data_IF_739073742102
#
_entry.id   IF_739073742102
#
_cell.length_a   1.000
_cell.length_b   1.000
_cell.length_c   1.000
_cell.angle_alpha   90.00
_cell.angle_beta   90.00
_cell.angle_gamma   90.00
#
_symmetry.space_group_name_H-M   'P 1'
#
loop_
_entity.id
_entity.type
_entity.pdbx_description
1 polymer ?
#
# COMPACT_ATOMS: atom_id res chain seq x y z
N UNK A 1 4.81 37.66 -7.30
CA UNK A 1 5.17 36.08 -7.13
C UNK A 1 4.21 35.20 -7.49
N UNK A 2 4.95 34.52 -8.49
CA UNK A 2 4.14 32.96 -9.45
C UNK A 2 3.77 32.41 -7.96
N UNK A 3 2.41 32.20 -8.33
CA UNK A 3 1.58 30.71 -7.73
C UNK A 3 2.83 29.60 -7.93
N UNK A 4 3.32 29.11 -6.99
CA UNK A 4 3.96 27.55 -6.50
C UNK A 4 3.07 27.07 -7.61
N UNK A 5 3.67 26.33 -8.20
CA UNK A 5 3.04 25.09 -8.87
C UNK A 5 2.41 24.07 -8.00
N UNK A 6 1.20 24.19 -7.53
CA UNK A 6 0.48 22.87 -6.81
C UNK A 6 0.57 21.72 -7.55
N UNK A 7 1.53 20.85 -7.07
CA UNK A 7 2.13 19.54 -7.36
C UNK A 7 0.90 18.86 -7.99
N UNK A 8 1.45 18.16 -8.91
CA UNK A 8 0.42 17.33 -9.60
C UNK A 8 0.60 15.81 -8.30
N UNK A 9 -0.78 15.04 -8.27
CA UNK A 9 -1.13 13.99 -7.37
C UNK A 9 -1.30 12.69 -8.07
N UNK A 10 -0.74 12.04 -8.83
CA UNK A 10 -0.42 11.18 -9.68
C UNK A 10 -1.53 9.72 -8.87
N UNK A 11 -2.27 9.02 -9.45
CA UNK A 11 -3.08 7.62 -8.72
C UNK A 11 -4.49 7.89 -8.12
N UNK A 12 -4.63 9.63 -8.27
CA UNK A 12 -6.29 9.66 -8.01
C UNK A 12 -7.07 11.00 -8.63
N UNK A 13 -8.05 11.39 -8.68
CA UNK A 13 -8.93 11.58 -9.66
C UNK A 13 -9.44 12.75 -8.39
N UNK A 14 -8.17 13.55 -8.34
CA UNK A 14 -8.45 15.09 -7.21
C UNK A 14 -9.33 15.99 -7.98
N UNK A 15 -9.54 17.25 -6.82
CA UNK A 15 -10.11 18.17 -6.67
C UNK A 15 -9.06 19.54 -7.45
N UNK A 16 -9.96 20.33 -8.15
CA UNK A 16 -8.66 21.99 -8.78
C UNK A 16 -7.87 21.25 -9.86
N UNK A 17 -7.78 19.93 -10.35
CA UNK A 17 -6.70 19.58 -11.28
C UNK A 17 -5.47 19.03 -10.79
N UNK A 18 -5.83 18.86 -9.29
CA UNK A 18 -4.73 18.17 -8.46
C UNK A 18 -4.56 16.80 -8.48
N UNK A 19 -5.44 15.64 -9.19
CA UNK A 19 -5.21 14.27 -9.06
C UNK A 19 -4.36 14.06 -10.46
N UNK A 20 -4.37 12.89 -11.25
CA UNK A 20 -3.80 12.96 -12.52
C UNK A 20 -4.12 13.72 -13.24
N UNK A 21 -2.71 14.65 -13.29
CA UNK A 21 -2.81 16.30 -13.95
C UNK A 21 -3.44 16.00 -15.46
N UNK A 22 -3.54 17.09 -16.28
CA UNK A 22 -4.26 17.21 -17.33
C UNK A 22 -2.73 16.67 -18.36
N UNK A 23 -1.76 17.14 -17.75
CA UNK A 23 -0.27 17.18 -18.13
C UNK A 23 -0.05 14.99 -18.29
N UNK A 24 -0.01 14.79 -17.25
CA UNK A 24 0.24 13.07 -17.09
C UNK A 24 -1.15 12.84 -17.35
N UNK A 25 -2.16 13.05 -17.66
CA UNK A 25 -3.44 11.97 -18.36
C UNK A 25 -2.80 12.55 -20.09
N UNK A 26 -2.45 13.37 -20.61
CA UNK A 26 -1.88 13.48 -21.89
C UNK A 26 -0.75 12.74 -21.92
N UNK A 27 0.29 13.16 -20.99
CA UNK A 27 1.53 12.29 -20.98
C UNK A 27 1.63 10.16 -21.18
N UNK A 28 0.46 10.30 -20.52
CA UNK A 28 -0.16 8.87 -20.21
C UNK A 28 -0.92 8.02 -21.35
N UNK A 29 -1.13 8.69 -22.20
CA UNK A 29 -3.09 8.72 -22.85
C UNK A 29 -2.38 7.48 -23.88
N UNK A 30 -1.53 7.66 -24.67
CA UNK A 30 -0.88 6.82 -25.28
C UNK A 30 -0.64 4.91 -24.98
N UNK A 31 -0.64 4.93 -23.50
CA UNK A 31 -0.57 3.39 -22.70
C UNK A 31 -2.15 3.40 -22.20
N UNK A 32 -2.67 1.80 -22.46
CA UNK A 32 -3.53 1.37 -22.47
C UNK A 32 -4.15 1.65 -20.43
N UNK A 33 -5.33 1.97 -20.61
CA UNK A 33 -5.34 2.54 -18.67
C UNK A 33 -4.91 3.56 -18.14
N UNK A 34 -3.46 4.46 -19.24
CA UNK A 34 -3.12 5.66 -18.47
C UNK A 34 -2.17 4.99 -17.45
N UNK A 35 -1.40 4.24 -17.82
CA UNK A 35 -0.98 3.28 -17.18
C UNK A 35 0.52 3.25 -17.90
N UNK A 36 1.74 3.73 -17.39
CA UNK A 36 3.20 3.82 -18.17
C UNK A 36 3.55 2.20 -18.39
N UNK A 37 3.72 1.30 -19.60
CA UNK A 37 4.21 0.36 -19.56
C UNK A 37 5.43 0.62 -20.76
N UNK A 38 6.47 -0.21 -20.17
CA UNK A 38 7.98 0.22 -21.07
C UNK A 38 8.48 -1.27 -21.89
N UNK A 39 9.43 -1.40 -22.41
CA UNK A 39 9.70 -2.50 -23.44
C UNK A 39 11.22 -2.92 -21.76
N UNK A 40 11.71 -1.75 -21.73
CA UNK A 40 13.19 -1.72 -21.32
C UNK A 40 13.06 -0.81 -19.76
N UNK A 41 14.08 -0.54 -18.75
CA UNK A 41 14.07 -0.42 -17.36
C UNK A 41 14.75 1.46 -18.35
N UNK A 42 15.69 1.52 -19.72
CA UNK A 42 16.08 2.79 -19.90
C UNK A 42 14.75 3.56 -20.80
N UNK A 43 14.25 2.60 -21.33
CA UNK A 43 12.79 3.47 -21.63
C UNK A 43 11.96 4.09 -20.58
N UNK A 44 11.50 3.67 -19.98
CA UNK A 44 11.12 3.79 -18.26
C UNK A 44 11.82 4.50 -18.09
N UNK A 45 13.13 4.83 -17.65
CA UNK A 45 14.27 6.04 -16.85
C UNK A 45 13.79 7.35 -18.09
N UNK A 46 13.95 7.52 -18.88
CA UNK A 46 14.13 8.26 -20.03
C UNK A 46 12.81 9.00 -19.62
N UNK A 47 11.35 8.56 -20.26
CA UNK A 47 10.37 9.17 -19.81
C UNK A 47 9.86 9.64 -18.45
N UNK A 48 10.49 9.05 -17.58
CA UNK A 48 10.12 9.53 -16.33
C UNK A 48 11.03 10.90 -15.77
N UNK A 49 12.72 10.74 -17.05
CA UNK A 49 13.18 12.07 -16.76
C UNK A 49 12.74 13.22 -17.59
N UNK A 50 12.75 12.96 -18.71
CA UNK A 50 11.58 13.86 -19.67
C UNK A 50 10.72 14.14 -19.08
N UNK A 51 9.49 13.61 -18.22
CA UNK A 51 8.52 14.08 -17.50
C UNK A 51 8.86 14.89 -16.64
N UNK A 52 8.79 14.68 -15.77
CA UNK A 52 9.80 15.21 -14.57
C UNK A 52 10.88 16.32 -14.82
N UNK A 53 11.75 16.40 -15.96
CA UNK A 53 12.01 17.59 -16.07
C UNK A 53 11.53 18.69 -16.75
N UNK A 54 10.66 18.20 -17.54
CA UNK A 54 9.30 19.09 -18.35
C UNK A 54 9.02 19.96 -17.23
N UNK A 55 7.68 19.33 -16.26
CA UNK A 55 6.93 20.11 -15.27
C UNK A 55 7.96 20.34 -14.00
N UNK A 56 9.26 19.98 -14.12
CA UNK A 56 10.14 20.73 -12.72
C UNK A 56 9.37 20.27 -11.70
N UNK A 57 8.90 19.16 -11.15
CA UNK A 57 7.82 18.69 -10.21
C UNK A 57 8.21 17.23 -9.79
N UNK A 58 8.23 16.93 -8.85
CA UNK A 58 8.30 15.45 -8.47
C UNK A 58 7.00 14.93 -8.48
N UNK A 59 6.52 13.62 -8.40
CA UNK A 59 5.11 13.13 -8.47
C UNK A 59 4.59 13.39 -6.86
N UNK A 60 5.17 14.06 -5.71
CA UNK A 60 4.88 14.25 -4.22
C UNK A 60 4.95 15.37 -4.05
N UNK A 61 4.05 16.11 -4.02
CA UNK A 61 4.02 18.01 -3.88
C UNK A 61 4.53 18.36 -2.90
N UNK A 62 4.75 18.01 -1.60
CA UNK A 62 5.77 18.55 -0.43
C UNK A 62 7.21 17.82 -0.52
N UNK A 63 7.39 16.52 -1.32
CA UNK A 63 9.07 16.15 -1.63
C UNK A 63 9.14 15.52 -2.66
N UNK A 64 9.66 16.78 -3.44
CA UNK A 64 9.92 17.11 -4.84
C UNK A 64 11.00 15.89 -5.23
N UNK A 65 11.85 15.21 -4.60
CA UNK A 65 12.72 14.53 -4.84
C UNK A 65 11.73 13.05 -5.24
N UNK A 66 11.09 12.76 -4.94
CA UNK A 66 10.13 11.48 -5.38
C UNK A 66 9.61 11.70 -6.30
N UNK A 67 9.65 10.83 -7.47
CA UNK A 67 9.78 10.59 -8.18
C UNK A 67 8.81 9.55 -8.91
N UNK A 68 8.30 8.93 -8.08
CA UNK A 68 7.79 7.97 -8.48
C UNK A 68 6.53 7.89 -9.75
N UNK A 69 6.27 6.93 -10.14
CA UNK A 69 5.63 7.09 -10.87
C UNK A 69 3.31 6.96 -10.51
N UNK A 70 3.24 6.81 -9.34
CA UNK A 70 2.18 7.14 -8.68
C UNK A 70 2.81 7.60 -7.42
N UNK A 71 2.14 8.85 -6.77
CA UNK A 71 2.41 9.57 -5.90
C UNK A 71 2.17 9.13 -4.82
N UNK A 72 3.62 8.37 -4.10
CA UNK A 72 3.46 7.96 -2.50
C UNK A 72 3.32 9.02 -1.27
N UNK A 73 2.42 9.32 -0.38
CA UNK A 73 2.04 9.64 0.40
C UNK A 73 2.74 9.35 1.79
N UNK A 74 3.81 9.95 2.25
CA UNK A 74 4.72 9.48 2.89
C UNK A 74 4.89 9.76 4.47
N UNK A 75 3.71 10.59 5.01
CA UNK A 75 3.45 11.16 6.66
C UNK A 75 1.50 11.14 6.61
N UNK A 76 1.35 11.16 7.56
CA UNK A 76 0.01 11.34 8.07
C UNK A 76 -1.04 12.66 7.37
N UNK A 77 0.02 13.97 7.94
CA UNK A 77 -0.51 15.03 7.33
C UNK A 77 -0.61 15.11 5.79
N UNK A 78 0.05 14.20 5.01
CA UNK A 78 -0.20 14.02 3.52
C UNK A 78 -1.15 13.05 2.90
N UNK A 79 -1.82 12.10 4.21
CA UNK A 79 -3.20 11.40 4.20
C UNK A 79 -4.26 12.67 4.52
N UNK A 80 -4.12 13.12 5.35
CA UNK A 80 -5.26 14.12 5.42
C UNK A 80 -5.42 15.56 5.05
N UNK A 81 -4.38 15.50 4.45
CA UNK A 81 -4.70 16.81 3.30
C UNK A 81 -4.96 16.79 1.52
N UNK A 82 -4.77 15.26 1.46
CA UNK A 82 -4.51 14.75 0.04
C UNK A 82 -5.44 13.63 0.10
N UNK A 83 -5.65 12.50 0.65
CA UNK A 83 -6.45 11.44 0.37
C UNK A 83 -7.77 11.36 1.25
N UNK A 84 -7.94 11.67 2.40
CA UNK A 84 -9.27 11.61 2.68
C UNK A 84 -9.69 12.63 2.17
N UNK A 85 -9.63 14.06 1.84
CA UNK A 85 -10.71 14.92 1.32
C UNK A 85 -11.32 14.07 0.19
N UNK A 86 -10.22 13.59 -0.99
CA UNK A 86 -10.71 12.81 -2.31
C UNK A 86 -11.80 11.28 -1.68
N UNK A 87 -11.69 11.24 -0.73
CA UNK A 87 -12.33 9.57 -0.57
C UNK A 87 -13.84 10.09 0.40
N UNK A 88 -13.99 11.13 0.86
CA UNK A 88 -15.04 11.93 1.34
C UNK A 88 -16.04 12.17 -0.05
N UNK A 89 -15.16 13.00 -1.13
CA UNK A 89 -15.89 13.77 -1.87
C UNK A 89 -16.37 12.48 -3.21
N UNK A 90 -15.19 11.67 -3.24
CA UNK A 90 -16.05 10.12 -3.96
C UNK A 90 -16.84 9.80 -3.56
N UNK A 91 -17.32 9.63 -2.27
CA UNK A 91 -18.31 8.60 -1.14
C UNK A 91 -19.70 9.81 -1.22
N UNK A 92 -19.54 11.08 -1.71
CA UNK A 92 -20.63 12.00 -2.05
C UNK A 92 -21.38 12.17 -3.48
N UNK A 93 -20.47 11.90 -4.38
CA UNK A 93 -20.86 11.69 -5.81
C UNK A 93 -21.97 10.64 -5.74
N UNK A 94 -22.86 11.11 -6.99
CA UNK A 94 -23.87 10.19 -7.34
C UNK A 94 -23.34 8.55 -7.47
N UNK A 95 -23.41 7.59 -7.38
CA UNK A 95 -23.29 6.38 -7.71
C UNK A 95 -24.50 5.93 -8.27
N UNK A 96 -24.18 5.06 -9.69
CA UNK A 96 -24.35 4.43 -10.58
C UNK A 96 -24.81 3.01 -10.32
N UNK A 97 -24.21 2.77 -9.44
CA UNK A 97 -24.17 0.99 -9.19
C UNK A 97 -25.18 0.47 -9.03
N UNK A 98 -25.91 0.46 -9.89
CA UNK A 98 -27.19 -0.69 -10.36
C UNK A 98 -26.18 -1.87 -9.66
N UNK A 99 -26.94 -2.52 -9.01
CA UNK A 99 -26.73 -4.03 -8.88
C UNK A 99 -27.78 -4.86 -9.54
N UNK A 100 -26.92 -5.15 -10.92
CA UNK A 100 -27.68 -6.08 -11.82
C UNK A 100 -26.82 -7.14 -11.71
N UNK A 101 -27.15 -8.05 -11.93
CA UNK A 101 -26.64 -9.59 -12.15
C UNK A 101 -25.94 -9.59 -13.58
N UNK A 102 -24.55 -9.32 -13.05
CA UNK A 102 -23.22 -9.48 -13.75
C UNK A 102 -23.70 -10.73 -14.32
N UNK A 103 -23.42 -10.61 -15.84
CA UNK A 103 -23.67 -12.07 -16.57
C UNK A 103 -22.13 -12.97 -16.31
N UNK A 104 -22.27 -14.39 -15.49
CA UNK A 104 -21.10 -14.92 -15.16
C UNK A 104 -20.42 -15.30 -16.45
N UNK A 105 -19.39 -14.88 -16.92
CA UNK A 105 -18.28 -15.65 -17.66
C UNK A 105 -18.23 -17.58 -17.57
N UNK A 106 -19.16 -18.25 -18.55
CA UNK A 106 -18.51 -19.50 -18.98
C UNK A 106 -17.53 -19.90 -19.14
N UNK A 107 -16.64 -19.10 -19.02
CA UNK A 107 -15.66 -19.10 -18.57
C UNK A 107 -14.75 -18.79 -17.53
N UNK A 108 -15.14 -18.93 -16.91
CA UNK A 108 -14.83 -18.16 -15.14
C UNK A 108 -14.54 -19.15 -14.39
N UNK A 109 -13.57 -19.40 -14.02
CA UNK A 109 -12.62 -20.42 -13.43
C UNK A 109 -12.67 -20.93 -11.85
N UNK A 110 -13.47 -19.67 -11.37
CA UNK A 110 -13.86 -19.70 -10.00
C UNK A 110 -14.85 -20.47 -10.31
N UNK A 111 -16.00 -20.94 -11.05
CA UNK A 111 -17.36 -21.27 -11.35
C UNK A 111 -17.33 -23.12 -11.24
N UNK A 112 -15.63 -23.46 -11.92
CA UNK A 112 -15.01 -25.16 -11.80
C UNK A 112 -15.16 -25.46 -10.62
N UNK A 113 -15.24 -26.76 -10.49
CA UNK A 113 -15.13 -27.46 -9.03
C UNK A 113 -14.07 -27.58 -8.55
N UNK A 114 -13.00 -27.66 -9.02
CA UNK A 114 -11.86 -27.33 -8.06
C UNK A 114 -11.16 -26.22 -7.82
N UNK A 115 -12.19 -25.35 -8.38
CA UNK A 115 -12.47 -23.95 -7.41
C UNK A 115 -13.36 -23.57 -6.23
N UNK A 116 -14.05 -24.78 -6.07
CA UNK A 116 -15.20 -24.87 -4.61
C UNK A 116 -14.67 -24.53 -3.50
N UNK A 117 -13.42 -25.25 -3.15
CA UNK A 117 -12.81 -24.90 -1.79
C UNK A 117 -12.39 -23.54 -1.60
N UNK A 118 -11.68 -23.09 -2.84
CA UNK A 118 -11.56 -21.23 -2.56
C UNK A 118 -12.71 -20.49 -2.49
N UNK A 119 -13.52 -20.31 -2.96
CA UNK A 119 -14.60 -19.78 -3.09
C UNK A 119 -15.42 -20.06 -1.06
N UNK A 120 -15.28 -21.37 -0.73
CA UNK A 120 -15.64 -21.80 0.52
C UNK A 120 -14.87 -20.94 1.24
N UNK A 121 -13.54 -20.79 1.65
CA UNK A 121 -12.84 -20.00 2.44
C UNK A 121 -12.47 -18.85 1.94
N UNK A 122 -13.09 -18.02 0.61
CA UNK A 122 -13.35 -16.57 0.85
C UNK A 122 -14.65 -16.46 1.41
N UNK A 123 -15.98 -17.13 1.16
CA UNK A 123 -17.21 -16.57 2.06
C UNK A 123 -17.11 -17.02 3.39
N UNK A 124 -16.07 -17.68 3.88
CA UNK A 124 -16.02 -17.46 5.29
C UNK A 124 -15.56 -16.79 5.54
N UNK A 125 -14.11 -16.08 5.18
CA UNK A 125 -13.60 -14.97 5.33
C UNK A 125 -14.54 -13.20 5.38
N UNK A 126 -14.97 -13.59 4.39
CA UNK A 126 -16.55 -12.27 4.32
C UNK A 126 -17.38 -12.50 5.16
N UNK A 127 -18.01 -13.68 5.77
CA UNK A 127 -18.59 -14.41 6.37
C UNK A 127 -17.83 -13.64 7.99
N UNK A 128 -16.76 -13.24 8.31
CA UNK A 128 -16.34 -12.63 9.91
C UNK A 128 -16.76 -11.80 10.14
N UNK A 129 -17.30 -11.49 11.47
CA UNK A 129 -17.82 -9.61 12.09
C UNK A 129 -17.20 -8.62 11.45
N UNK A 130 -16.24 -8.49 11.14
CA UNK A 130 -15.16 -7.11 10.89
C UNK A 130 -15.07 -7.09 9.54
N UNK A 131 -15.46 -7.98 8.71
CA UNK A 131 -15.85 -8.22 6.86
C UNK A 131 -17.13 -7.85 6.27
N UNK A 132 -17.76 -8.34 7.58
CA UNK A 132 -19.48 -8.80 6.87
C UNK A 132 -19.39 -7.01 7.12
N UNK A 133 -19.49 -6.04 7.74
CA UNK A 133 -19.45 -4.76 8.21
C UNK A 133 -19.03 -3.76 8.00
N UNK A 134 -17.86 -3.66 6.73
CA UNK A 134 -16.85 -2.21 6.33
C UNK A 134 -18.03 -1.21 6.69
N UNK A 135 -17.29 -0.47 6.63
CA UNK A 135 -17.84 1.02 6.80
C UNK A 135 -17.15 2.35 6.61
N UNK A 136 -17.25 3.33 6.71
CA UNK A 136 -16.17 4.70 6.41
C UNK A 136 -15.61 4.80 7.93
N UNK A 137 -15.84 4.27 9.14
CA UNK A 137 -14.94 4.27 10.05
C UNK A 137 -14.34 3.00 10.17
N UNK A 138 -14.41 1.63 9.88
CA UNK A 138 -13.68 0.30 9.30
C UNK A 138 -12.30 0.92 8.56
N UNK A 139 -12.68 1.48 7.28
CA UNK A 139 -11.98 1.93 6.36
C UNK A 139 -10.32 3.27 7.26
N UNK A 140 -11.28 4.46 7.72
CA UNK A 140 -10.03 5.18 8.45
C UNK A 140 -9.43 4.64 9.98
N UNK A 141 -9.96 2.95 10.31
CA UNK A 141 -9.11 2.50 11.25
C UNK A 141 -8.27 1.67 10.76
N UNK A 142 -8.72 0.95 9.31
CA UNK A 142 -7.29 0.08 8.38
C UNK A 142 -6.51 1.14 8.50
N UNK A 143 -6.65 2.04 7.52
CA UNK A 143 -6.03 3.09 7.00
C UNK A 143 -4.74 3.60 8.49
N UNK A 144 -5.20 3.80 9.60
CA UNK A 144 -4.42 4.37 10.68
C UNK A 144 -3.81 2.72 11.14
N UNK A 145 -3.85 1.89 11.01
CA UNK A 145 -3.67 0.51 11.37
C UNK A 145 -2.84 0.53 10.37
N UNK A 146 -2.55 0.41 9.11
CA UNK A 146 -1.92 0.27 7.98
C UNK A 146 -0.79 1.00 7.84
N UNK A 147 -0.82 2.47 8.54
CA UNK A 147 -0.09 3.46 8.67
C UNK A 147 1.01 3.74 9.51
N UNK A 148 0.21 3.42 11.21
CA UNK A 148 1.52 3.39 12.30
C UNK A 148 1.82 2.56 12.39
N UNK A 149 1.05 0.99 12.62
CA UNK A 149 1.39 0.05 12.83
C UNK A 149 2.36 -0.93 11.65
N UNK A 150 1.96 -1.30 10.42
CA UNK A 150 1.92 -1.85 9.18
C UNK A 150 2.91 -0.74 8.47
N UNK A 151 3.23 0.42 8.95
CA UNK A 151 4.43 1.43 7.91
C UNK A 151 3.71 1.86 6.89
N UNK A 152 3.28 0.77 6.62
CA UNK A 152 2.62 1.01 4.46
C UNK A 152 1.32 0.04 4.09
N UNK A 153 1.13 0.99 2.92
CA UNK A 153 -0.06 -0.25 2.04
C UNK A 153 -0.60 1.21 0.89
N UNK A 154 -1.40 0.55 0.27
CA UNK A 154 -2.33 1.21 -1.57
C UNK A 154 -3.74 0.92 -0.56
N UNK A 155 -4.34 2.26 -0.47
CA UNK A 155 -5.55 2.41 -0.33
C UNK A 155 -6.28 2.50 -1.91
N UNK A 156 -7.34 1.88 -2.11
CA UNK A 156 -7.73 1.90 -3.59
C UNK A 156 -9.46 1.87 -3.43
N UNK A 157 -10.30 3.00 -4.39
CA UNK A 157 -11.82 3.24 -4.03
C UNK A 157 -11.55 2.75 -5.92
N UNK A 158 -12.78 1.58 -6.18
CA UNK A 158 -13.45 1.32 -7.05
C UNK A 158 -15.10 2.25 -7.32
N UNK A 159 -14.80 3.22 -8.30
CA UNK A 159 -16.49 3.69 -8.11
C UNK A 159 -17.22 4.15 -9.82
N UNK A 160 -18.18 3.87 -9.89
CA UNK A 160 -19.10 4.03 -11.04
C UNK A 160 -18.24 3.10 -12.14
N UNK A 161 -17.68 1.76 -12.04
CA UNK A 161 -16.78 1.36 -12.98
C UNK A 161 -15.51 1.66 -12.71
N UNK A 162 -15.37 2.79 -12.50
CA UNK A 162 -13.81 3.29 -12.93
C UNK A 162 -12.76 3.58 -11.38
N UNK A 163 -11.18 3.14 -11.30
CA UNK A 163 -10.50 3.51 -10.59
C UNK A 163 -10.34 4.14 -10.01
N UNK A 164 -10.78 5.24 -8.87
CA UNK A 164 -10.92 6.56 -9.04
C UNK A 164 -9.86 7.13 -7.81
N UNK A 165 -9.60 5.45 -7.32
CA UNK A 165 -8.35 6.11 -6.26
C UNK A 165 -7.47 4.83 -5.98
N UNK A 166 -6.18 5.36 -6.60
CA UNK A 166 -4.90 4.62 -6.44
C UNK A 166 -3.62 5.26 -5.63
N UNK A 167 -3.91 5.26 -4.01
CA UNK A 167 -3.27 5.84 -3.22
C UNK A 167 -1.93 4.78 -2.52
N UNK A 168 -1.10 4.63 -2.85
CA UNK A 168 -0.16 4.05 -2.45
C UNK A 168 0.88 5.08 -1.37
N UNK A 169 0.68 4.88 0.42
CA UNK A 169 1.59 5.62 0.89
C UNK A 169 2.59 3.82 2.07
N UNK A 170 3.42 5.21 2.88
CA UNK A 170 4.26 4.76 3.63
C UNK A 170 4.51 5.65 4.67
N UNK A 171 4.75 5.32 5.79
CA UNK A 171 5.22 6.22 7.02
C UNK A 171 6.77 6.14 7.20
N UNK A 172 6.89 7.63 7.02
CA UNK A 172 8.33 7.76 7.25
C UNK A 172 8.91 8.07 8.35
N UNK A 173 8.12 8.22 9.63
CA UNK A 173 8.40 8.52 10.79
C UNK A 173 8.36 6.87 11.77
N UNK A 174 7.96 6.04 10.74
CA UNK A 174 7.62 4.63 11.33
C UNK A 174 8.50 4.28 12.43
N UNK A 175 7.90 3.84 13.64
CA UNK A 175 8.32 3.57 15.08
C UNK A 175 7.73 1.79 14.74
N UNK A 176 8.52 0.72 15.19
CA UNK A 176 7.70 -0.32 15.44
C UNK A 176 7.73 -0.38 17.11
N UNK A 177 6.82 -1.80 17.40
CA UNK A 177 6.48 -2.14 19.03
C UNK A 177 7.56 -3.33 19.55
N UNK A 178 8.59 -3.50 18.83
CA UNK A 178 9.04 -4.86 19.13
C UNK A 178 10.68 -4.57 19.02
N UNK A 179 11.50 -3.49 18.86
CA UNK A 179 12.58 -3.58 18.61
C UNK A 179 13.44 -4.24 19.59
N UNK A 180 13.43 -3.90 21.07
CA UNK A 180 13.82 -4.54 22.22
C UNK A 180 13.79 -6.18 22.36
N UNK A 181 12.80 -7.00 21.54
CA UNK A 181 12.54 -7.65 21.21
C UNK A 181 13.83 -9.05 20.79
N UNK A 182 14.05 -7.60 19.23
CA UNK A 182 15.14 -8.83 18.53
C UNK A 182 16.49 -9.15 18.82
N UNK A 183 16.54 -9.85 18.85
CA UNK A 183 18.45 -10.75 19.22
C UNK A 183 19.03 -10.96 17.80
N UNK A 184 20.39 -10.07 17.83
CA UNK A 184 21.28 -9.91 17.07
C UNK A 184 22.37 -11.75 17.62
N UNK A 185 22.73 -12.19 16.33
CA UNK A 185 23.78 -12.86 16.68
C UNK A 185 25.09 -12.22 17.26
N UNK A 186 25.76 -13.12 17.79
CA UNK A 186 26.80 -12.51 18.71
C UNK A 186 26.90 -11.97 20.42
N UNK A 187 26.66 -10.36 20.17
CA UNK A 187 26.62 -10.64 21.81
C UNK A 187 25.44 -9.39 21.58
N UNK A 188 24.60 -9.14 20.83
CA UNK A 188 23.25 -8.62 20.60
C UNK A 188 23.75 -7.27 20.24
N UNK A 189 24.65 -6.98 19.52
CA UNK A 189 24.81 -5.49 19.57
C UNK A 189 24.84 -5.90 17.82
N UNK A 190 24.58 -4.33 17.15
CA UNK A 190 24.29 -4.10 15.76
C UNK A 190 25.68 -4.04 15.35
N UNK A 191 26.57 -3.15 16.00
CA UNK A 191 27.89 -2.99 15.81
C UNK A 191 28.56 -4.59 15.54
N UNK A 192 28.58 -5.74 16.50
CA UNK A 192 29.42 -6.58 16.62
C UNK A 192 28.23 -7.55 15.05
N UNK A 193 27.46 -7.44 15.25
CA UNK A 193 26.49 -8.29 14.14
C UNK A 193 27.11 -7.26 12.34
N UNK A 194 26.98 -6.11 12.34
CA UNK A 194 27.74 -5.70 10.82
C UNK A 194 29.43 -6.29 10.60
N UNK A 195 29.89 -6.11 11.81
CA UNK A 195 31.28 -6.20 12.22
C UNK A 195 31.79 -7.98 11.49
N UNK A 196 31.05 -8.43 11.96
CA UNK A 196 31.01 -10.47 11.64
C UNK A 196 30.35 -10.04 9.96
N UNK A 197 29.27 -9.66 9.84
CA UNK A 197 28.80 -9.47 8.50
C UNK A 197 29.39 -8.78 6.74
N UNK A 198 30.34 -7.94 7.81
CA UNK A 198 31.78 -7.69 7.06
C UNK A 198 32.31 -8.09 6.19
N UNK A 199 32.60 -7.73 4.80
CA UNK A 199 33.72 -8.59 3.91
C UNK A 199 32.63 -10.39 3.29
N UNK A 200 31.57 -10.33 3.98
CA UNK A 200 30.61 -11.57 3.14
C UNK A 200 29.68 -10.76 2.01
N UNK A 201 28.83 -9.73 2.43
CA UNK A 201 28.13 -9.04 1.73
C UNK A 201 28.53 -7.80 1.16
N UNK A 202 27.89 -7.11 0.45
CA UNK A 202 28.14 -5.58 0.16
C UNK A 202 27.91 -4.32 1.03
N UNK A 203 28.24 -3.43 1.30
CA UNK A 203 28.20 -2.55 2.10
C UNK A 203 26.70 -2.03 2.33
N UNK A 204 26.08 -1.70 3.30
CA UNK A 204 24.75 -1.76 4.01
C UNK A 204 24.84 -0.32 4.39
N UNK A 205 24.03 0.58 4.06
CA UNK A 205 23.47 1.99 5.20
C UNK A 205 22.36 1.56 6.19
N UNK A 206 22.69 1.60 7.04
CA UNK A 206 21.85 0.92 8.18
C UNK A 206 20.89 1.96 9.30
N UNK A 207 19.88 1.63 9.56
CA UNK A 207 19.11 2.47 10.44
C UNK A 207 19.42 1.61 11.37
N UNK A 208 20.27 2.73 12.88
CA UNK A 208 21.06 1.86 13.81
C UNK A 208 20.07 1.78 15.43
N UNK A 209 18.89 2.64 15.34
CA UNK A 209 17.41 2.66 15.61
C UNK A 209 16.62 1.26 15.71
N UNK A 210 16.70 0.25 16.47
CA UNK A 210 16.13 -0.83 16.56
C UNK A 210 14.48 -0.61 16.08
N UNK A 211 13.91 0.52 17.08
CA UNK A 211 12.63 0.41 16.94
C UNK A 211 12.23 1.26 15.63
N UNK A 212 13.07 1.60 14.69
CA UNK A 212 12.63 2.25 13.09
C UNK A 212 13.16 1.38 12.26
N UNK A 213 13.29 -0.30 12.42
CA UNK A 213 13.01 -1.13 11.79
C UNK A 213 11.87 -1.62 11.40
N UNK A 214 11.75 -2.26 9.99
CA UNK A 214 10.17 -2.95 9.82
C UNK A 214 10.51 -4.11 9.63
N UNK A 215 9.01 -4.58 9.50
CA UNK A 215 8.86 -6.44 8.69
C UNK A 215 8.82 -5.72 7.20
N UNK A 216 9.21 -6.81 6.67
CA UNK A 216 8.68 -6.44 5.19
C UNK A 216 8.72 -8.61 4.53
N UNK A 217 7.38 -8.72 5.07
CA UNK A 217 7.37 -10.54 4.87
C UNK A 217 8.07 -11.30 5.83
N UNK A 218 8.59 -12.31 5.69
CA UNK A 218 9.72 -12.77 7.07
C UNK A 218 10.81 -12.21 7.06
N UNK A 219 10.80 -11.04 6.74
CA UNK A 219 12.12 -10.43 6.72
C UNK A 219 12.38 -9.43 7.34
N UNK A 220 13.02 -8.94 8.42
CA UNK A 220 13.23 -7.63 9.28
C UNK A 220 13.95 -6.65 8.34
N UNK A 221 13.34 -5.43 8.10
CA UNK A 221 14.70 -4.58 7.16
C UNK A 221 15.04 -3.68 7.89
N UNK A 222 16.66 -2.72 7.86
CA UNK A 222 16.87 -1.60 8.34
C UNK A 222 17.67 -0.89 7.62
N UNK A 223 17.62 -1.27 6.14
CA UNK A 223 18.58 -0.41 5.31
C UNK A 223 18.06 0.89 4.57
N UNK A 224 18.31 1.75 4.91
CA UNK A 224 18.06 3.00 4.26
C UNK A 224 18.96 3.02 3.03
N UNK A 225 18.29 4.37 2.46
CA UNK A 225 18.50 4.68 0.87
C UNK A 225 20.31 4.62 0.96
N UNK A 226 20.67 4.52 -0.43
CA UNK A 226 22.60 5.29 -0.66
C UNK A 226 22.54 6.68 0.06
N UNK A 227 21.70 7.56 -0.17
CA UNK A 227 21.69 8.97 0.17
C UNK A 227 20.86 9.17 1.19
N UNK A 228 21.36 9.62 2.02
CA UNK A 228 20.64 10.51 3.24
C UNK A 228 19.39 11.83 3.05
N UNK A 229 20.06 12.83 1.62
CA UNK A 229 18.79 13.44 1.69
C UNK A 229 18.19 13.45 0.36
N UNK A 230 18.06 11.75 -0.26
CA UNK A 230 17.20 11.76 -1.12
C UNK A 230 16.43 10.12 -0.55
N UNK A 231 15.75 10.09 0.61
CA UNK A 231 15.45 9.20 0.84
C UNK A 231 14.06 8.30 0.44
N UNK A 232 14.33 7.45 -0.46
CA UNK A 232 12.64 6.59 -0.96
C UNK A 232 12.26 5.78 0.26
N UNK A 233 11.45 6.03 0.69
CA UNK A 233 10.18 5.13 1.76
C UNK A 233 9.86 4.02 0.74
N UNK A 234 9.54 4.09 -0.25
CA UNK A 234 8.88 2.37 -0.04
C UNK A 234 9.03 2.55 -1.62
N UNK A 235 9.64 1.37 -2.07
CA UNK A 235 10.15 1.53 -3.81
C UNK A 235 8.58 0.85 -4.36
N UNK A 236 8.74 1.65 -5.85
CA UNK A 236 7.47 1.80 -6.92
C UNK A 236 7.35 0.43 -7.45
N UNK A 237 8.27 -0.40 -6.89
CA UNK A 237 8.06 -2.36 -7.62
C UNK A 237 6.43 -2.72 -7.46
N UNK A 238 5.54 -3.16 -8.43
CA UNK A 238 4.19 -3.55 -8.15
C UNK A 238 3.66 -2.74 -8.46
N UNK A 239 3.48 -1.21 -8.79
CA UNK A 239 2.63 -0.55 -8.32
C UNK A 239 2.11 -0.06 -9.58
N UNK A 240 2.94 -0.09 -10.69
CA UNK A 240 2.10 -0.13 -12.20
C UNK A 240 1.44 -1.25 -12.70
N UNK A 241 2.02 -2.15 -12.18
CA UNK A 241 1.24 -3.69 -12.99
C UNK A 241 0.16 -3.44 -11.37
N UNK A 242 -0.09 -3.88 -10.13
CA UNK A 242 -0.91 -3.55 -9.69
C UNK A 242 -2.11 -2.44 -10.20
N UNK A 243 -1.91 -1.33 -10.13
CA UNK A 243 -3.15 0.00 -11.07
C UNK A 243 -3.91 -0.86 -12.50
N UNK A 244 -3.01 -1.05 -12.95
CA UNK A 244 -3.34 -2.00 -14.31
C UNK A 244 -4.07 -2.83 -14.37
N UNK A 245 -4.24 -3.75 -13.20
CA UNK A 245 -5.02 -5.10 -13.00
C UNK A 245 -6.09 -4.27 -13.26
N UNK A 246 -6.21 -3.41 -12.05
CA UNK A 246 -7.42 -2.81 -11.45
C UNK A 246 -8.17 -1.89 -12.53
N UNK A 247 -7.35 -1.39 -12.99
CA UNK A 247 -7.78 -0.59 -14.44
C UNK A 247 -8.57 -1.10 -15.43
N UNK A 248 -7.82 -2.44 -15.84
CA UNK A 248 -8.04 -3.77 -16.61
C UNK A 248 -9.86 -4.07 -16.41
N UNK A 249 -9.53 -4.39 -15.09
CA UNK A 249 -10.83 -5.15 -14.41
C UNK A 249 -11.75 -4.21 -14.26
N UNK A 250 -11.97 -3.16 -13.91
CA UNK A 250 -12.59 -2.10 -14.01
C UNK A 250 -13.07 -1.50 -15.46
N UNK A 251 -12.49 -1.75 -16.92
CA UNK A 251 -12.78 -1.35 -18.01
C UNK A 251 -13.39 -3.39 -18.47
N UNK A 252 -13.11 -4.00 -18.27
CA UNK A 252 -13.33 -5.50 -18.75
C UNK A 252 -14.68 -6.14 -18.17
N UNK A 253 -14.96 -5.78 -16.87
CA UNK A 253 -16.27 -6.48 -16.01
C UNK A 253 -16.74 -5.24 -15.12
N UNK A 254 -17.95 -5.35 -14.81
CA UNK A 254 -19.00 -4.49 -13.59
C UNK A 254 -18.12 -4.88 -12.65
N UNK A 255 -17.14 -4.05 -11.61
CA UNK A 255 -17.45 -3.84 -10.80
C UNK A 255 -17.96 -3.15 -9.52
N UNK A 256 -18.34 -3.36 -8.69
CA UNK A 256 -19.60 -2.85 -8.23
C UNK A 256 -18.69 -1.33 -7.30
N UNK A 257 -19.13 -0.59 -6.95
CA UNK A 257 -18.54 0.49 -5.89
C UNK A 257 -17.46 -0.31 -4.57
N UNK A 258 -16.43 -0.32 -4.33
CA UNK A 258 -16.27 -0.60 -3.30
C UNK A 258 -14.53 0.17 -2.96
N UNK A 259 -14.41 0.07 -1.71
CA UNK A 259 -13.16 0.37 -1.22
C UNK A 259 -12.17 -0.10 -0.46
N UNK A 260 -10.70 -0.77 -0.63
CA UNK A 260 -10.22 -1.44 0.24
C UNK A 260 -8.67 -1.63 0.06
N UNK A 261 -8.43 -2.52 1.02
CA UNK A 261 -6.64 -2.08 1.09
C UNK A 261 -5.81 -3.19 0.16
N UNK A 262 -4.38 -2.83 -0.17
CA UNK A 262 -3.74 -3.52 -1.15
C UNK A 262 -2.80 -3.96 -0.23
N UNK A 263 -2.11 -5.02 -0.16
CA UNK A 263 -0.72 -5.28 0.45
C UNK A 263 0.12 -5.93 -0.79
N UNK A 264 1.39 -4.92 -1.15
CA UNK A 264 2.28 -5.58 -2.36
C UNK A 264 2.74 -6.70 -1.37
N UNK A 265 3.32 -6.81 -0.08
CA UNK A 265 3.88 -7.54 0.31
C UNK A 265 3.72 -8.87 0.63
N UNK A 266 4.38 -10.12 0.63
CA UNK A 266 3.65 -11.46 0.53
C UNK A 266 3.82 -12.13 1.83
N UNK A 267 3.14 -10.93 2.78
CA UNK A 267 2.59 -11.71 4.01
C UNK A 267 1.52 -10.74 4.70
N UNK A 268 0.88 -11.61 5.35
CA UNK A 268 -0.68 -10.69 5.87
C UNK A 268 -0.61 -9.44 7.18
N UNK A 269 -1.17 -9.02 6.58
CA UNK A 269 -1.23 -7.41 7.18
C UNK A 269 -2.24 -8.01 8.63
N UNK A 270 -3.50 -8.46 8.59
CA UNK A 270 -3.79 -8.88 8.80
C UNK A 270 -4.80 -9.79 9.48
N UNK A 271 -4.70 -10.48 11.20
CA UNK A 271 -4.83 -11.81 11.58
C UNK A 271 -5.70 -11.54 12.81
N UNK A 272 -6.55 -12.54 12.98
CA UNK A 272 -7.45 -12.87 13.19
C UNK A 272 -7.48 -14.28 13.89
N UNK A 273 -7.75 -14.17 15.78
CA UNK A 273 -7.78 -15.36 16.12
C UNK A 273 -9.31 -15.64 16.30
N UNK A 274 -9.53 -16.84 15.63
CA UNK A 274 -10.99 -17.15 15.58
C UNK A 274 -11.69 -17.58 16.24
N UNK A 275 -10.82 -18.56 17.33
CA UNK A 275 -11.63 -18.90 18.41
C UNK A 275 -11.92 -18.09 19.53
N UNK A 276 -10.69 -16.99 19.71
CA UNK A 276 -10.84 -15.98 20.30
C UNK A 276 -12.01 -14.65 20.34
N UNK A 277 -12.01 -14.27 18.50
CA UNK A 277 -12.86 -13.87 18.29
C UNK A 277 -11.76 -12.45 18.02
N UNK A 278 -10.68 -12.13 18.44
CA UNK A 278 -10.01 -10.72 18.60
C UNK A 278 -8.94 -10.74 17.31
N UNK A 279 -8.37 -9.43 16.82
CA UNK A 279 -6.98 -9.19 16.30
C UNK A 279 -5.99 -9.78 16.81
N UNK A 280 -4.81 -10.21 16.50
CA UNK A 280 -3.67 -10.43 16.85
C UNK A 280 -2.49 -9.79 15.84
N UNK A 281 -1.68 -10.17 16.02
CA UNK A 281 -0.45 -9.61 15.34
C UNK A 281 -0.25 -10.31 14.29
N UNK A 282 -0.19 -10.27 13.15
CA UNK A 282 -0.08 -10.87 11.89
C UNK A 282 1.51 -11.47 11.74
N UNK A 283 2.41 -10.96 12.57
CA UNK A 283 4.03 -11.16 12.48
C UNK A 283 4.26 -11.61 13.42
N UNK A 284 3.98 -12.88 14.53
CA UNK A 284 3.83 -13.81 15.27
C UNK A 284 5.90 -13.51 15.66
N UNK A 285 6.28 -14.43 13.96
CA UNK A 285 7.70 -15.13 15.05
C UNK A 285 8.67 -13.96 15.02
N UNK A 286 8.33 -12.28 14.79
CA UNK A 286 8.97 -11.53 15.45
C UNK A 286 9.10 -11.45 16.87
N UNK A 287 8.15 -12.18 17.67
CA UNK A 287 7.96 -13.06 19.25
C UNK A 287 8.42 -14.33 19.42
N UNK A 288 9.15 -14.84 18.55
CA UNK A 288 9.52 -16.11 18.61
C UNK A 288 7.97 -17.15 18.72
N UNK A 289 6.84 -16.29 17.90
CA UNK A 289 5.96 -17.45 17.81
C UNK A 289 5.40 -18.59 16.65
N UNK A 290 4.81 -18.87 16.61
CA UNK A 290 4.33 -19.70 15.37
C UNK A 290 3.02 -19.39 14.90
N UNK A 291 2.98 -18.44 13.92
CA UNK A 291 1.88 -17.85 13.11
C UNK A 291 1.20 -18.62 12.69
N UNK A 292 0.78 -20.18 12.45
CA UNK A 292 -0.12 -21.05 12.34
C UNK A 292 -0.65 -21.76 13.42
N UNK A 293 -0.05 -21.48 14.48
CA UNK A 293 -0.15 -21.52 16.01
C UNK A 293 -1.41 -20.95 16.80
N UNK A 294 -3.18 -21.30 16.68
CA UNK A 294 -3.94 -19.52 17.63
C UNK A 294 -3.21 -19.73 19.02
N UNK A 295 -3.18 -20.51 19.46
CA UNK A 295 -2.61 -20.93 20.73
C UNK A 295 -1.49 -19.62 20.96
N UNK A 296 -0.54 -19.81 20.28
CA UNK A 296 0.84 -18.67 20.03
C UNK A 296 0.51 -17.41 19.55
N UNK A 297 -1.00 -17.19 19.58
CA UNK A 297 -1.05 -15.96 18.67
C UNK A 297 -0.28 -14.55 19.91
N UNK A 298 -0.05 -13.44 19.02
CA UNK A 298 0.26 -12.49 20.04
C UNK A 298 -0.47 -11.20 20.04
N UNK A 299 -1.50 -11.00 21.08
CA UNK A 299 -2.39 -9.76 21.09
C UNK A 299 -1.84 -8.64 20.31
N UNK A 300 -2.59 -7.79 19.87
CA UNK A 300 -2.58 -6.34 19.18
C UNK A 300 -2.51 -5.36 20.33
N UNK A 301 -1.27 -4.72 20.30
CA UNK A 301 -1.14 -3.21 20.99
C UNK A 301 -3.22 -2.75 21.25
N UNK A 302 -3.49 -2.25 21.91
CA UNK A 302 -4.63 -1.26 22.55
C UNK A 302 -4.38 -0.07 21.84
N UNK A 303 -3.46 0.51 21.53
CA UNK A 303 -3.42 1.54 20.78
C UNK A 303 -3.45 0.91 19.48
N UNK A 304 -3.15 0.12 18.89
CA UNK A 304 -3.93 -0.06 17.95
C UNK A 304 -5.53 -1.38 17.69
N UNK A 305 -5.97 -1.32 18.48
CA UNK A 305 -7.37 -1.69 18.46
C UNK A 305 -8.14 -0.39 18.43
N UNK A 306 -8.62 -0.03 16.95
CA UNK A 306 -9.68 0.83 17.02
C UNK A 306 -10.74 0.37 17.14
N UNK A 307 -11.99 1.72 17.76
CA UNK A 307 -12.99 1.10 17.99
C UNK A 307 -13.57 1.57 16.71
N UNK A 308 -15.03 0.27 16.53
CA UNK A 308 -15.61 0.41 15.50
C UNK A 308 -16.91 1.05 15.51
#
# INVERSE_FOLDING_TARGET
>A
KMPINKGEIRGMVGRHGRGDSKNWLAAVSHFPNGVPRFESRAACLEFMKEYNTKTKAGSNPDFQHLMHIFTMLVNWEQIENYLLPEIVRARSEPSNDAADDADVSENNVYEADESKQVLKDIEFRLNQPFHKCTNPQSTTNTLKYLFHHMKCGIFVMIRNGDLRIFAPFVNSDYRNNWGDIIKLEADNTIDSYYTKKSGLYREENIEHDRFKWWANGNIICNELSKSNTDTQFWGDHFLAPLRDMLAEACRLRKIPDCEFFLNKRDYPQLKVNVDRGVPVEPYGFIWNKDDRDPEQDVDLQAEHKFAT
#
